data_IF_139157294174
#
_entry.id   IF_139157294174
#
_cell.length_a   1.000
_cell.length_b   1.000
_cell.length_c   1.000
_cell.angle_alpha   90.00
_cell.angle_beta   90.00
_cell.angle_gamma   90.00
#
_symmetry.space_group_name_H-M   'P 1'
#
loop_
_entity.id
_entity.type
_entity.pdbx_description
1 polymer ?
#
# COMPACT_ATOMS: atom_id res chain seq x y z
N UNK A 1 -0.10 3.70 9.70
CA UNK A 1 -0.49 4.93 8.94
C UNK A 1 -2.37 4.87 8.86
N UNK A 2 -2.52 6.57 8.47
CA UNK A 2 -4.59 6.33 8.67
C UNK A 2 -4.70 5.26 7.34
N UNK A 3 -6.19 4.82 7.46
CA UNK A 3 -6.87 3.97 6.26
C UNK A 3 -6.83 5.20 5.13
N UNK A 4 -7.53 6.48 5.54
CA UNK A 4 -7.76 7.62 4.49
C UNK A 4 -6.45 7.82 3.39
N UNK A 5 -5.18 7.89 3.95
CA UNK A 5 -3.43 7.62 3.81
C UNK A 5 -3.26 6.85 2.57
N UNK A 6 -4.02 5.10 2.93
CA UNK A 6 -4.00 4.08 2.34
C UNK A 6 -4.35 4.12 1.11
N UNK A 7 -6.09 4.63 0.80
CA UNK A 7 -6.96 5.01 0.14
C UNK A 7 -6.16 5.99 -0.65
N UNK A 8 -5.63 6.59 -0.68
CA UNK A 8 -5.11 8.09 -1.54
C UNK A 8 -3.57 7.40 -2.12
N UNK A 9 -2.92 6.71 -1.65
CA UNK A 9 -1.96 6.22 -2.15
C UNK A 9 -2.20 4.81 -3.27
N UNK A 10 -3.21 4.27 -2.75
CA UNK A 10 -3.78 2.98 -3.62
C UNK A 10 -4.45 3.92 -4.99
N UNK A 11 -5.02 4.67 -5.43
CA UNK A 11 -5.11 5.94 -5.86
C UNK A 11 -4.26 6.22 -6.72
N UNK A 12 -3.58 6.91 -6.34
CA UNK A 12 -2.11 7.30 -6.83
C UNK A 12 -1.59 6.31 -7.53
N UNK A 13 -1.07 4.47 -7.05
CA UNK A 13 -0.73 4.11 -8.01
C UNK A 13 -1.28 3.66 -9.25
N UNK A 14 -2.50 3.42 -8.94
CA UNK A 14 -3.99 3.49 -9.91
C UNK A 14 -3.22 4.41 -11.21
N UNK A 15 -3.58 5.68 -11.13
CA UNK A 15 -3.10 6.93 -11.67
C UNK A 15 -1.76 6.66 -12.70
N UNK A 16 -0.91 5.88 -11.99
CA UNK A 16 0.93 5.41 -12.38
C UNK A 16 0.76 4.40 -13.20
N UNK A 17 -0.29 3.35 -13.44
CA UNK A 17 -0.14 1.99 -13.59
C UNK A 17 0.20 1.49 -15.20
N UNK A 18 0.56 2.45 -16.09
CA UNK A 18 0.77 2.78 -17.29
C UNK A 18 2.30 2.94 -17.27
N UNK A 19 3.10 3.29 -15.82
CA UNK A 19 4.57 3.42 -15.98
C UNK A 19 4.67 2.32 -14.59
N UNK A 20 5.60 1.17 -15.09
CA UNK A 20 5.04 0.27 -14.28
C UNK A 20 6.33 0.14 -13.43
N UNK A 21 7.89 0.99 -13.47
CA UNK A 21 8.47 1.10 -12.29
C UNK A 21 8.52 2.13 -11.61
N UNK A 22 7.12 3.16 -12.32
CA UNK A 22 6.45 4.07 -10.78
C UNK A 22 5.64 3.35 -10.20
N UNK A 23 4.72 2.46 -10.46
CA UNK A 23 4.03 1.94 -10.32
C UNK A 23 4.92 0.93 -9.16
N UNK A 24 5.48 0.32 -9.95
CA UNK A 24 6.23 -0.69 -8.18
C UNK A 24 7.26 0.54 -7.44
N UNK A 25 7.71 1.15 -7.32
CA UNK A 25 7.98 2.00 -6.45
C UNK A 25 6.84 2.49 -5.97
N UNK A 26 5.82 2.65 -5.56
CA UNK A 26 4.80 3.11 -4.82
C UNK A 26 3.51 2.22 -4.74
N UNK A 27 4.05 0.98 -5.07
CA UNK A 27 3.53 -0.20 -4.24
C UNK A 27 4.54 -0.39 -3.03
N UNK A 28 6.09 -0.37 -3.03
CA UNK A 28 6.79 -1.28 -1.84
C UNK A 28 6.80 0.16 -1.31
N UNK A 29 6.50 1.38 -1.46
CA UNK A 29 6.32 2.81 -0.29
C UNK A 29 5.40 2.29 0.51
N UNK A 30 4.37 2.15 -0.39
CA UNK A 30 3.25 1.89 0.16
C UNK A 30 3.38 0.79 1.67
N UNK A 31 4.23 -0.15 1.31
CA UNK A 31 3.58 -1.46 1.83
C UNK A 31 5.37 -1.09 2.72
N UNK A 32 6.30 -1.10 2.71
CA UNK A 32 7.37 -0.61 3.79
C UNK A 32 7.03 0.95 4.83
N UNK A 33 5.70 2.08 4.18
CA UNK A 33 5.32 2.83 5.44
C UNK A 33 4.31 2.42 6.24
N UNK A 34 3.38 1.10 5.60
CA UNK A 34 3.00 0.59 5.97
C UNK A 34 3.56 -0.49 7.63
N UNK A 35 4.60 -0.92 7.40
CA UNK A 35 5.34 -1.28 8.21
C UNK A 35 5.91 -0.92 8.93
N UNK A 36 6.19 -0.03 8.71
CA UNK A 36 7.09 1.35 9.73
C UNK A 36 6.19 1.86 10.28
N UNK A 37 4.16 1.34 10.00
CA UNK A 37 3.76 2.39 10.93
C UNK A 37 3.20 1.26 11.99
N UNK A 38 3.37 -0.07 11.81
CA UNK A 38 2.77 -1.23 12.63
C UNK A 38 4.13 -0.95 14.07
N UNK A 39 5.24 -0.66 13.41
CA UNK A 39 6.86 -1.13 13.91
C UNK A 39 6.87 0.06 15.31
N UNK A 40 6.19 1.47 14.45
CA UNK A 40 6.12 2.79 15.76
C UNK A 40 4.74 2.81 16.04
N UNK A 41 3.99 1.67 16.47
CA UNK A 41 2.93 1.61 17.15
C UNK A 41 1.92 2.92 16.91
N UNK A 42 1.51 2.92 15.64
CA UNK A 42 0.80 3.94 15.25
C UNK A 42 -0.41 3.16 15.09
N UNK A 43 -0.72 2.18 15.24
CA UNK A 43 -2.32 1.28 15.58
C UNK A 43 -2.46 1.36 17.20
N UNK A 44 -3.70 1.54 17.69
CA UNK A 44 -4.12 1.18 18.79
C UNK A 44 -4.32 -0.50 19.32
N UNK A 45 -5.00 -1.24 18.19
CA UNK A 45 -5.67 -2.40 18.14
C UNK A 45 -4.78 -2.99 17.20
N UNK A 46 -4.97 -4.60 17.07
CA UNK A 46 -4.76 -5.89 16.18
C UNK A 46 -6.00 -5.91 15.23
N UNK A 47 -7.32 -5.09 15.42
CA UNK A 47 -7.94 -4.97 14.23
C UNK A 47 -7.67 -3.76 13.17
N UNK A 48 -7.37 -3.13 13.82
CA UNK A 48 -7.46 -1.74 13.02
C UNK A 48 -6.07 -1.85 12.38
N UNK A 49 -4.52 -2.72 12.55
CA UNK A 49 -3.96 -3.43 11.88
C UNK A 49 -4.32 -4.15 10.54
N UNK A 50 -5.81 -5.02 11.29
CA UNK A 50 -5.79 -5.90 10.33
C UNK A 50 -6.98 -5.17 9.01
N UNK A 51 -7.59 -4.42 9.60
CA UNK A 51 -8.32 -3.42 8.05
C UNK A 51 -7.26 -2.59 7.74
N UNK A 52 -6.54 -2.03 7.86
CA UNK A 52 -5.43 -0.85 7.30
C UNK A 52 -4.40 -2.27 6.20
N UNK A 53 -4.29 -3.63 7.04
CA UNK A 53 -3.56 -4.60 5.99
C UNK A 53 -4.46 -5.13 4.26
N UNK A 54 -5.90 -5.34 4.79
CA UNK A 54 -7.32 -5.58 4.26
C UNK A 54 -7.03 -4.40 2.87
N UNK A 55 -6.50 -3.16 3.16
CA UNK A 55 -6.53 -2.31 2.70
C UNK A 55 -5.22 -1.60 1.79
N UNK A 56 -3.96 -2.28 1.88
CA UNK A 56 -3.15 -1.92 1.46
C UNK A 56 -3.10 -3.09 0.32
N UNK A 57 -3.29 -4.53 1.18
CA UNK A 57 -3.74 -5.57 -0.06
C UNK A 57 -4.57 -5.25 -1.05
N UNK A 58 -5.15 -4.30 -1.47
CA UNK A 58 -5.93 -4.07 -2.58
C UNK A 58 -5.29 -3.16 -3.58
N UNK A 59 -4.16 -2.99 -3.53
CA UNK A 59 -2.84 -2.83 -4.77
C UNK A 59 -2.28 -3.47 -5.50
N UNK A 60 -2.51 -5.30 -4.93
CA UNK A 60 -2.32 -6.19 -5.72
C UNK A 60 -3.71 -6.30 -7.10
N UNK A 61 -4.79 -6.04 -6.82
CA UNK A 61 -6.09 -5.84 -7.78
C UNK A 61 -5.69 -4.83 -8.98
N UNK A 62 -4.84 -4.27 -8.85
CA UNK A 62 -4.04 -3.03 -9.70
C UNK A 62 -3.44 -3.95 -10.73
N UNK A 63 -4.11 -3.44 -11.88
CA UNK A 63 -3.07 -3.97 -13.25
C UNK A 63 -1.92 -3.05 -13.87
N UNK A 64 -0.92 -3.88 -12.94
CA UNK A 64 0.79 -3.16 -13.92
C UNK A 64 1.35 -4.80 -14.01
N UNK A 65 2.43 -4.32 -14.59
CA UNK A 65 3.70 -5.37 -15.04
C UNK A 65 3.97 -5.73 -14.04
N UNK A 66 4.01 -7.33 -13.39
CA UNK A 66 5.45 -7.33 -11.95
C UNK A 66 6.28 -8.38 -12.25
N UNK A 67 7.28 -7.97 -12.81
CA UNK A 67 8.52 -8.46 -13.21
C UNK A 67 8.61 -9.75 -11.83
N UNK A 68 8.56 -10.84 -12.09
CA UNK A 68 9.02 -11.60 -11.11
C UNK A 68 10.29 -12.47 -11.29
N UNK A 69 11.17 -11.76 -10.19
CA UNK A 69 12.32 -12.03 -9.60
C UNK A 69 12.17 -13.67 -9.98
#
# INVERSE_FOLDING_TARGET
MKIEKIKERIAKIETCKSDDEMAHCYEDDLFYDFVNAIKNGKYETKEEIVKAAKEVYKVRKISFARWHA
#
